data_IF_623393318147
#
_entry.id   IF_623393318147
#
_cell.length_a   1.000
_cell.length_b   1.000
_cell.length_c   1.000
_cell.angle_alpha   90.00
_cell.angle_beta   90.00
_cell.angle_gamma   90.00
#
_symmetry.space_group_name_H-M   'P 1'
#
loop_
_entity.id
_entity.type
_entity.pdbx_description
1 polymer ?
#
# COMPACT_ATOMS: atom_id res chain seq x y z
N UNK A 1 -7.74 -37.97 -23.66
CA UNK A 1 -8.02 -38.61 -22.65
C UNK A 1 -9.08 -37.58 -21.69
N UNK A 2 -9.88 -37.99 -20.98
CA UNK A 2 -10.65 -37.20 -20.42
C UNK A 2 -10.45 -37.50 -18.84
N UNK A 3 -10.09 -37.16 -17.76
CA UNK A 3 -10.06 -37.74 -16.80
C UNK A 3 -10.61 -36.59 -16.03
N UNK A 4 -11.38 -36.87 -14.74
CA UNK A 4 -12.24 -35.90 -14.21
C UNK A 4 -10.87 -35.20 -13.05
N UNK A 5 -11.50 -34.24 -12.78
CA UNK A 5 -10.45 -33.40 -11.47
C UNK A 5 -10.65 -33.88 -9.98
N UNK A 6 -12.18 -34.08 -9.84
CA UNK A 6 -12.72 -34.84 -8.68
C UNK A 6 -12.01 -36.11 -8.29
N UNK A 7 -11.92 -36.34 -9.62
CA UNK A 7 -11.32 -38.45 -9.43
C UNK A 7 -9.87 -38.19 -9.09
N UNK A 8 -9.43 -37.41 -9.85
CA UNK A 8 -7.44 -36.84 -9.03
C UNK A 8 -7.25 -36.48 -7.86
N UNK A 9 -8.79 -36.03 -7.55
CA UNK A 9 -8.55 -35.07 -6.06
C UNK A 9 -8.94 -36.08 -5.56
N UNK A 10 -10.20 -36.94 -5.25
CA UNK A 10 -10.45 -38.47 -4.67
C UNK A 10 -8.87 -39.23 -4.41
N UNK A 11 -8.33 -39.61 -5.34
CA UNK A 11 -7.26 -40.47 -5.19
C UNK A 11 -5.50 -39.89 -4.93
N UNK A 12 -5.91 -38.55 -4.85
CA UNK A 12 -4.93 -37.81 -4.21
C UNK A 12 -5.09 -37.76 -2.56
N UNK A 13 -6.05 -37.15 -1.92
CA UNK A 13 -6.48 -37.82 -1.09
C UNK A 13 -6.31 -39.16 0.04
N UNK A 14 -7.21 -39.80 -0.95
CA UNK A 14 -6.78 -41.35 -0.62
C UNK A 14 -5.78 -41.84 -0.66
N UNK A 15 -4.65 -41.52 -1.38
CA UNK A 15 -3.18 -41.72 -1.67
C UNK A 15 -2.00 -40.94 -0.15
N UNK A 16 -2.77 -40.11 0.05
CA UNK A 16 -2.38 -39.37 1.15
C UNK A 16 -2.39 -39.48 2.46
N UNK A 17 -3.86 -40.18 2.45
CA UNK A 17 -4.43 -40.34 3.85
C UNK A 17 -3.86 -41.76 4.28
N UNK A 18 -4.06 -42.73 2.87
CA UNK A 18 -3.93 -43.76 3.04
C UNK A 18 -5.02 -45.03 3.54
N UNK A 19 -6.02 -44.22 2.85
CA UNK A 19 -7.76 -44.74 3.63
C UNK A 19 -8.86 -43.68 3.18
N UNK A 20 -9.80 -44.92 2.24
CA UNK A 20 -10.98 -43.84 1.22
C UNK A 20 -12.03 -43.54 2.32
N UNK A 21 -11.39 -43.92 4.18
CA UNK A 21 -12.42 -43.39 4.59
C UNK A 21 -12.30 -41.82 5.07
N UNK A 22 -10.89 -41.57 5.55
CA UNK A 22 -10.17 -40.85 5.47
C UNK A 22 -10.56 -39.39 4.74
N UNK A 23 -10.32 -40.07 2.99
CA UNK A 23 -10.32 -39.03 2.14
C UNK A 23 -11.76 -38.61 2.12
N UNK A 24 -12.50 -39.35 2.81
CA UNK A 24 -14.07 -38.93 2.29
C UNK A 24 -14.10 -38.29 3.25
N UNK A 25 -13.73 -38.21 4.25
CA UNK A 25 -14.28 -36.60 5.44
C UNK A 25 -13.45 -35.50 5.39
N UNK A 26 -11.95 -35.78 4.53
CA UNK A 26 -11.42 -34.80 4.35
C UNK A 26 -12.39 -33.70 2.82
N UNK A 27 -12.94 -34.56 2.12
CA UNK A 27 -13.25 -34.31 1.01
C UNK A 27 -15.33 -33.78 0.85
N UNK A 28 -15.50 -34.25 2.10
CA UNK A 28 -17.28 -33.96 2.51
C UNK A 28 -17.87 -35.17 1.34
N UNK A 29 -17.62 -36.17 1.06
CA UNK A 29 -17.96 -37.16 0.33
C UNK A 29 -18.13 -38.40 1.06
N UNK A 30 -18.79 -39.59 0.50
CA UNK A 30 -18.67 -40.68 1.28
C UNK A 30 -17.82 -41.79 0.96
N UNK A 31 -17.45 -42.45 1.67
CA UNK A 31 -16.46 -43.85 1.49
C UNK A 31 -16.79 -44.50 -0.07
N UNK A 32 -18.17 -44.52 -0.11
CA UNK A 32 -18.52 -45.03 -1.55
C UNK A 32 -18.62 -44.21 -2.59
N UNK A 33 -18.62 -42.95 -2.41
CA UNK A 33 -18.39 -42.08 -3.67
C UNK A 33 -16.94 -41.89 -4.13
N UNK A 34 -16.13 -41.79 -3.32
CA UNK A 34 -14.61 -42.20 -3.18
C UNK A 34 -14.16 -43.34 -4.29
N UNK A 35 -14.70 -43.96 -3.88
CA UNK A 35 -14.01 -46.00 -4.27
C UNK A 35 -14.56 -45.61 -5.93
N UNK A 36 -16.05 -44.81 -6.00
CA UNK A 36 -16.17 -45.25 -7.42
C UNK A 36 -15.46 -43.51 -8.54
N UNK A 37 -14.71 -42.51 -7.82
CA UNK A 37 -14.43 -42.49 -8.37
C UNK A 37 -13.01 -42.70 -8.80
N UNK A 38 -12.28 -43.17 -7.81
CA UNK A 38 -11.01 -43.75 -7.85
C UNK A 38 -11.39 -45.22 -8.69
N UNK A 39 -12.49 -46.06 -9.12
CA UNK A 39 -12.66 -47.04 -9.57
C UNK A 39 -13.02 -46.50 -11.21
N UNK A 40 -13.88 -45.60 -11.18
CA UNK A 40 -13.67 -44.60 -12.87
C UNK A 40 -12.42 -43.95 -13.47
N UNK A 41 -11.23 -43.46 -12.44
CA UNK A 41 -9.94 -43.22 -12.86
C UNK A 41 -9.11 -44.70 -13.55
N UNK A 42 -9.11 -45.45 -12.39
CA UNK A 42 -8.73 -46.66 -12.72
C UNK A 42 -8.98 -47.61 -13.83
N UNK A 43 -10.63 -47.33 -13.97
CA UNK A 43 -10.73 -48.02 -15.42
C UNK A 43 -10.72 -47.36 -16.73
N UNK A 44 -10.41 -45.69 -16.65
CA UNK A 44 -10.14 -44.84 -17.92
C UNK A 44 -8.61 -45.29 -18.13
N UNK A 45 -8.08 -45.00 -17.01
CA UNK A 45 -6.34 -45.61 -17.16
C UNK A 45 -6.38 -46.58 -17.65
N UNK A 46 -6.86 -47.70 -17.73
CA UNK A 46 -6.92 -49.20 -17.49
C UNK A 46 -5.56 -49.34 -16.70
N UNK A 47 -5.51 -49.21 -15.31
CA UNK A 47 -4.72 -49.65 -14.60
C UNK A 47 -4.97 -49.67 -13.40
N UNK A 48 -4.48 -50.67 -12.21
CA UNK A 48 -5.13 -50.35 -10.91
C UNK A 48 -3.70 -49.78 -10.27
N UNK A 49 -4.73 -48.46 -9.47
CA UNK A 49 -3.53 -47.66 -8.82
C UNK A 49 -3.53 -48.10 -7.31
N UNK A 50 -4.32 -48.99 -6.83
CA UNK A 50 -4.44 -49.58 -5.36
C UNK A 50 -4.40 -50.79 -5.42
N UNK A 51 -3.88 -51.49 -4.34
CA UNK A 51 -3.88 -53.14 -3.52
C UNK A 51 -4.98 -52.91 -3.09
N UNK A 52 -6.07 -53.44 -3.03
CA UNK A 52 -7.11 -53.68 -1.88
C UNK A 52 -7.05 -55.00 -1.38
N UNK A 53 -6.41 -55.34 0.08
CA UNK A 53 -5.93 -55.98 0.38
C UNK A 53 -6.95 -55.62 2.21
N UNK A 54 -8.34 -56.27 1.86
CA UNK A 54 -9.42 -56.41 3.48
C UNK A 54 -9.38 -54.51 3.81
N UNK A 55 -9.22 -54.41 4.58
CA UNK A 55 -9.46 -53.18 5.10
C UNK A 55 -8.55 -51.81 4.79
N UNK A 56 -7.48 -52.46 4.18
CA UNK A 56 -6.33 -51.62 4.02
C UNK A 56 -6.26 -51.64 2.59
N UNK A 57 -5.07 -50.41 2.18
CA UNK A 57 -5.05 -49.66 0.80
C UNK A 57 -3.84 -49.79 0.82
N UNK A 58 -2.93 -49.97 -0.33
CA UNK A 58 -1.73 -49.26 -0.78
C UNK A 58 -1.62 -48.90 -2.37
N UNK A 59 -0.64 -48.22 -2.26
CA UNK A 59 -0.33 -48.01 -3.77
C UNK A 59 0.21 -49.02 -4.51
N UNK A 60 -0.15 -49.09 -6.14
CA UNK A 60 1.21 -50.02 -6.91
C UNK A 60 2.36 -48.83 -7.20
N UNK A 61 2.94 -49.46 -7.63
CA UNK A 61 4.02 -48.95 -8.45
C UNK A 61 3.53 -47.51 -9.34
N UNK A 62 2.33 -48.06 -10.27
CA UNK A 62 1.52 -46.73 -10.99
C UNK A 62 1.26 -45.72 -10.20
N UNK A 63 0.42 -46.08 -8.51
CA UNK A 63 0.33 -45.48 -8.09
C UNK A 63 0.91 -44.20 -7.53
N UNK A 64 2.17 -45.14 -7.00
CA UNK A 64 3.45 -44.04 -6.29
C UNK A 64 3.47 -42.84 -7.02
N UNK A 65 3.50 -43.13 -8.45
CA UNK A 65 3.99 -42.03 -9.76
C UNK A 65 2.59 -41.10 -9.97
N UNK A 66 1.80 -41.23 -9.94
CA UNK A 66 0.50 -40.49 -10.09
C UNK A 66 0.50 -39.96 -8.90
N UNK A 67 0.47 -40.51 -7.82
CA UNK A 67 0.03 -39.65 -6.53
C UNK A 67 1.04 -38.50 -6.44
N UNK A 68 2.73 -38.69 -6.44
CA UNK A 68 3.37 -37.77 -6.54
C UNK A 68 3.16 -36.62 -7.70
N UNK A 69 2.85 -37.08 -8.67
CA UNK A 69 2.49 -35.54 -9.82
C UNK A 69 1.15 -35.01 -9.42
N UNK A 70 0.51 -35.79 -8.93
CA UNK A 70 -0.92 -34.73 -8.22
C UNK A 70 -0.77 -33.98 -7.27
N UNK A 71 -0.39 -35.20 -5.91
CA UNK A 71 0.16 -34.09 -4.93
C UNK A 71 0.89 -32.41 -5.77
N UNK A 72 2.17 -32.53 -6.31
CA UNK A 72 2.64 -31.66 -6.84
C UNK A 72 1.92 -30.97 -7.97
N UNK A 73 1.01 -31.16 -8.32
CA UNK A 73 -0.01 -30.65 -9.43
C UNK A 73 -1.06 -29.68 -8.82
N UNK A 74 -1.94 -30.23 -7.37
CA UNK A 74 -2.74 -29.82 -6.52
C UNK A 74 -1.96 -28.75 -5.57
N UNK A 75 -0.64 -28.82 -5.45
CA UNK A 75 -0.20 -27.67 -4.86
C UNK A 75 -0.05 -26.46 -5.95
N UNK A 76 0.81 -26.42 -6.71
CA UNK A 76 0.89 -25.53 -7.41
C UNK A 76 -0.28 -24.58 -8.01
N UNK A 77 -1.55 -25.39 -8.06
CA UNK A 77 -2.73 -24.69 -8.32
C UNK A 77 -3.42 -23.93 -7.34
N UNK A 78 -3.55 -24.46 -5.73
CA UNK A 78 -3.51 -24.14 -4.26
C UNK A 78 -2.57 -22.12 -4.43
N UNK A 79 -0.77 -22.68 -4.64
CA UNK A 79 -0.24 -21.86 -4.73
C UNK A 79 -0.63 -20.17 -5.64
N UNK A 80 -1.27 -21.00 -6.57
CA UNK A 80 -1.29 -19.71 -7.71
C UNK A 80 -3.06 -19.11 -7.35
N UNK A 81 -3.67 -20.09 -6.45
CA UNK A 81 -5.31 -19.35 -5.56
C UNK A 81 -4.50 -18.41 -4.89
N UNK A 82 -3.48 -18.94 -4.26
CA UNK A 82 -3.58 -17.83 -3.16
C UNK A 82 -2.63 -16.67 -3.46
N UNK A 83 -1.86 -16.94 -4.11
CA UNK A 83 -1.06 -15.48 -5.14
C UNK A 83 -2.41 -14.71 -5.50
N UNK A 84 -3.30 -15.15 -6.40
CA UNK A 84 -4.39 -14.49 -6.63
C UNK A 84 -5.28 -13.61 -5.78
N UNK A 85 -5.73 -14.78 -4.91
CA UNK A 85 -5.77 -13.91 -3.60
C UNK A 85 -5.59 -12.53 -2.83
N UNK A 86 -4.19 -13.33 -2.56
CA UNK A 86 -3.16 -12.04 -2.00
C UNK A 86 -2.99 -10.90 -2.71
N UNK A 87 -2.88 -11.29 -4.20
CA UNK A 87 -2.60 -10.15 -5.42
C UNK A 87 -4.06 -8.94 -4.75
N UNK A 88 -5.33 -9.86 -4.96
CA UNK A 88 -6.47 -8.49 -4.34
C UNK A 88 -6.41 -7.89 -2.92
N UNK A 89 -5.42 -8.45 -1.81
CA UNK A 89 -5.46 -8.11 -0.76
C UNK A 89 -3.94 -6.95 -0.68
N UNK A 90 -3.44 -6.62 -1.69
CA UNK A 90 -2.12 -6.27 -1.67
C UNK A 90 -2.68 -4.52 -2.42
N UNK A 91 -2.09 -3.36 -1.49
CA UNK A 91 -2.93 -2.23 -2.04
C UNK A 91 -1.67 -1.61 -2.70
N UNK A 92 -0.95 -1.38 -3.91
CA UNK A 92 -0.21 -0.56 -4.45
C UNK A 92 -0.12 1.05 -4.49
N UNK A 93 0.65 1.60 -4.28
CA UNK A 93 1.05 3.04 -4.21
C UNK A 93 1.58 3.56 -4.36
N UNK A 94 1.65 4.82 -5.68
CA UNK A 94 2.76 5.16 -6.23
C UNK A 94 2.39 7.24 -5.56
N UNK A 95 3.69 7.34 -5.24
CA UNK A 95 3.56 8.93 -4.42
C UNK A 95 4.48 9.72 -4.93
N UNK A 96 4.46 10.87 -4.13
CA UNK A 96 6.07 11.90 -3.83
C UNK A 96 6.52 11.10 -2.71
N UNK A 97 8.13 11.30 -2.74
CA UNK A 97 9.09 11.33 -1.99
C UNK A 97 8.71 11.67 -0.86
N UNK A 98 7.91 13.34 -0.67
CA UNK A 98 8.00 13.64 0.55
C UNK A 98 6.68 13.16 1.57
N UNK A 99 5.45 13.02 0.44
CA UNK A 99 4.35 12.30 1.14
C UNK A 99 4.72 11.13 1.97
N UNK A 100 5.28 10.03 1.36
CA UNK A 100 6.11 8.79 1.31
C UNK A 100 6.35 9.05 2.39
N UNK A 101 7.53 9.75 2.55
CA UNK A 101 8.86 9.91 4.05
C UNK A 101 7.79 10.03 5.53
N UNK A 102 7.00 10.98 4.98
CA UNK A 102 6.61 12.17 6.26
C UNK A 102 5.10 11.59 6.57
N UNK A 103 4.33 11.10 5.89
CA UNK A 103 3.30 11.05 5.70
C UNK A 103 2.54 9.11 5.97
N UNK A 104 2.71 8.52 4.47
CA UNK A 104 2.65 7.33 4.30
C UNK A 104 3.13 6.10 5.67
N UNK A 105 4.49 6.19 5.31
CA UNK A 105 5.31 5.47 5.76
C UNK A 105 5.57 5.13 7.33
N UNK A 106 5.45 6.51 7.98
CA UNK A 106 4.90 6.42 9.03
C UNK A 106 3.87 6.02 9.81
N UNK A 107 2.78 6.30 8.91
CA UNK A 107 1.21 5.92 8.95
C UNK A 107 0.94 4.45 8.67
N UNK A 108 1.90 3.39 8.23
CA UNK A 108 1.52 2.20 7.27
C UNK A 108 0.76 1.24 8.26
N UNK A 109 1.84 1.12 9.18
CA UNK A 109 1.54 0.31 10.45
C UNK A 109 0.16 0.28 11.47
N UNK A 110 -0.33 1.34 11.30
CA UNK A 110 -1.72 1.59 12.06
C UNK A 110 -2.78 1.34 11.02
N UNK A 111 -2.60 1.54 9.40
CA UNK A 111 -3.32 0.87 8.89
C UNK A 111 -3.67 -0.43 8.87
N UNK A 112 -2.40 -1.22 8.77
CA UNK A 112 -2.00 -2.55 8.42
C UNK A 112 -2.19 -3.16 9.91
N UNK A 113 -2.50 -2.62 11.09
CA UNK A 113 -3.48 -3.43 12.38
C UNK A 113 -4.37 -3.65 12.29
N UNK A 114 -5.53 -2.19 11.62
CA UNK A 114 -6.91 -2.56 11.31
C UNK A 114 -6.91 -3.15 10.38
N UNK A 115 -6.27 -2.96 9.64
CA UNK A 115 -6.78 -4.05 8.19
C UNK A 115 -6.09 -5.22 8.24
N UNK A 116 -5.85 -6.45 9.03
CA UNK A 116 -4.58 -7.46 9.13
C UNK A 116 -4.65 -8.30 7.52
N UNK A 117 -5.86 -8.38 7.27
CA UNK A 117 -5.96 -8.51 5.39
C UNK A 117 -5.93 -8.19 4.31
N UNK A 118 -5.16 -6.94 4.78
CA UNK A 118 -4.34 -5.72 3.44
C UNK A 118 -2.83 -5.51 3.96
N UNK A 119 -2.01 -5.76 2.58
CA UNK A 119 -0.79 -5.35 2.48
C UNK A 119 -0.72 -4.04 1.74
N UNK A 120 0.17 -3.23 2.24
CA UNK A 120 0.41 -2.36 1.54
C UNK A 120 1.65 -1.86 0.66
N UNK A 121 2.03 -1.59 -0.49
CA UNK A 121 3.48 -1.32 -1.22
C UNK A 121 3.46 0.08 -1.84
N UNK A 122 4.01 0.88 -1.01
CA UNK A 122 4.42 2.13 -1.41
C UNK A 122 6.08 2.15 -1.84
N UNK A 123 5.83 2.83 -3.16
CA UNK A 123 6.73 3.41 -4.47
C UNK A 123 6.71 5.00 -4.76
N UNK A 124 7.50 5.29 -4.60
CA UNK A 124 7.67 7.07 -5.26
C UNK A 124 8.21 7.03 -7.08
N UNK A 125 7.53 7.96 -7.07
CA UNK A 125 7.44 7.99 -8.29
C UNK A 125 6.10 9.17 -9.06
N UNK A 126 6.77 9.92 -10.04
CA UNK A 126 5.61 11.12 -10.78
C UNK A 126 5.07 10.36 -12.02
N UNK A 127 5.73 9.26 -12.94
CA UNK A 127 5.35 8.54 -13.80
C UNK A 127 4.16 7.91 -13.79
N UNK A 128 3.30 8.87 -14.71
CA UNK A 128 1.62 8.36 -14.70
C UNK A 128 1.86 6.72 -15.67
N UNK A 129 2.78 5.57 -15.41
CA UNK A 129 3.09 4.12 -15.77
C UNK A 129 1.03 3.98 -15.20
N UNK A 130 0.08 3.64 -16.05
CA UNK A 130 -1.24 3.13 -15.94
C UNK A 130 -1.26 2.06 -16.15
N UNK A 131 -1.18 1.33 -14.40
CA UNK A 131 -0.64 0.06 -14.20
C UNK A 131 -2.14 0.64 -13.38
N UNK A 132 -2.68 -0.43 -14.21
CA UNK A 132 -4.31 -0.41 -13.78
C UNK A 132 -4.87 -0.81 -11.82
N UNK A 133 -3.88 -1.29 -11.52
CA UNK A 133 -3.82 -1.55 -10.07
C UNK A 133 -2.92 -0.97 -9.26
N UNK A 134 -2.42 0.72 -9.45
CA UNK A 134 -1.90 1.23 -8.68
C UNK A 134 -2.23 2.20 -8.18
N UNK A 135 -2.37 3.25 -7.18
CA UNK A 135 -2.88 3.65 -6.81
C UNK A 135 -2.20 5.10 -6.28
N UNK A 136 -2.38 6.31 -7.39
CA UNK A 136 -1.07 7.44 -7.87
C UNK A 136 -2.06 8.32 -6.74
N UNK A 137 -1.25 8.35 -5.53
CA UNK A 137 -1.76 10.25 -5.05
C UNK A 137 -1.01 10.77 -5.43
N UNK A 138 -0.87 12.20 -5.73
CA UNK A 138 -0.30 13.03 -6.56
C UNK A 138 -0.15 14.40 -5.77
N UNK A 139 0.91 15.04 -6.10
CA UNK A 139 0.54 16.85 -5.91
C UNK A 139 0.32 17.36 -7.35
N UNK A 140 -0.54 18.32 -6.77
CA UNK A 140 -1.47 19.35 -8.31
C UNK A 140 -2.04 20.67 -7.92
N UNK A 141 -2.08 21.24 -8.76
CA UNK A 141 -2.94 22.47 -8.88
C UNK A 141 -4.14 21.92 -9.08
N UNK A 142 -4.53 22.41 -7.61
CA UNK A 142 -6.60 22.29 -7.08
C UNK A 142 -7.49 22.97 -8.58
N UNK A 143 -7.20 23.93 -9.33
CA UNK A 143 -7.35 24.31 -10.28
C UNK A 143 -7.62 23.71 -11.62
N UNK A 144 -6.88 22.72 -11.39
CA UNK A 144 -6.98 21.79 -12.93
C UNK A 144 -7.58 20.67 -12.32
N UNK A 145 -7.29 20.43 -11.41
CA UNK A 145 -7.52 18.78 -10.71
C UNK A 145 -9.02 18.73 -10.36
N UNK A 146 -10.30 17.33 -10.73
CA UNK A 146 -11.55 17.19 -10.69
C UNK A 146 -11.79 17.22 -9.31
N UNK A 147 -12.61 18.34 -8.95
CA UNK A 147 -13.21 17.82 -7.13
C UNK A 147 -13.36 16.69 -6.32
N UNK A 148 -13.94 16.03 -7.16
CA UNK A 148 -14.21 14.78 -6.73
C UNK A 148 -12.20 13.44 -6.59
N UNK A 149 -11.57 14.12 -6.72
CA UNK A 149 -10.59 13.54 -7.16
C UNK A 149 -9.38 14.23 -6.61
N UNK A 150 -9.83 14.92 -5.81
CA UNK A 150 -9.06 15.64 -4.49
C UNK A 150 -9.49 15.19 -2.74
N UNK A 151 -7.81 14.77 -2.64
CA UNK A 151 -8.32 14.05 -1.05
C UNK A 151 -7.63 15.38 -0.29
N UNK A 152 -6.95 16.23 -0.16
CA UNK A 152 -6.40 17.35 0.50
C UNK A 152 -5.92 18.62 0.04
N UNK A 153 -6.75 19.90 -0.01
CA UNK A 153 -6.63 21.13 -0.05
C UNK A 153 -4.89 21.48 0.88
N UNK A 154 -3.43 22.32 0.51
CA UNK A 154 -2.78 22.21 1.12
C UNK A 154 -2.61 23.59 2.00
N UNK A 155 -2.15 23.94 3.09
CA UNK A 155 -1.89 24.82 3.36
C UNK A 155 -0.73 24.89 4.04
N UNK A 156 0.05 26.08 3.75
CA UNK A 156 1.43 26.43 4.15
C UNK A 156 1.87 26.86 5.68
N UNK A 157 3.06 26.63 6.03
CA UNK A 157 3.61 27.59 7.38
C UNK A 157 4.83 27.11 7.42
N UNK A 158 5.57 28.18 8.16
CA UNK A 158 6.91 27.68 8.68
C UNK A 158 7.24 27.06 10.63
N UNK A 159 8.40 25.84 9.95
CA UNK A 159 8.93 25.15 11.23
C UNK A 159 9.96 25.42 11.26
N UNK A 160 10.21 25.10 12.54
CA UNK A 160 11.66 24.36 12.67
C UNK A 160 11.72 23.42 14.55
N UNK A 161 12.86 23.33 14.38
CA UNK A 161 13.33 22.07 15.50
C UNK A 161 12.57 22.45 16.79
N UNK A 162 11.83 21.14 17.44
CA UNK A 162 11.78 21.92 18.24
C UNK A 162 12.41 21.68 19.52
N UNK A 163 12.32 23.20 20.69
CA UNK A 163 13.01 23.78 21.75
C UNK A 163 13.59 24.91 20.84
N UNK A 164 14.10 24.96 19.43
CA UNK A 164 14.22 26.32 19.18
C UNK A 164 13.56 27.41 19.48
N UNK A 165 14.62 28.39 19.86
CA UNK A 165 13.70 29.88 20.30
C UNK A 165 13.41 30.65 18.48
N UNK A 166 12.57 31.25 19.06
CA UNK A 166 11.43 32.11 17.77
C UNK A 166 12.60 33.06 17.54
N UNK A 167 12.89 32.63 15.81
CA UNK A 167 13.55 33.36 15.06
C UNK A 167 13.33 35.30 15.15
N UNK A 168 12.48 35.48 14.94
CA UNK A 168 11.85 36.67 14.44
C UNK A 168 11.87 37.83 15.46
N UNK A 169 12.42 37.80 16.75
CA UNK A 169 12.82 38.75 17.76
C UNK A 169 14.05 39.26 17.60
N UNK A 170 14.69 38.73 16.49
CA UNK A 170 16.40 39.09 16.58
C UNK A 170 16.63 40.05 15.05
N UNK A 171 17.65 40.64 14.91
CA UNK A 171 18.26 40.70 13.99
C UNK A 171 19.17 40.51 13.01
N UNK A 172 19.54 38.56 13.78
CA UNK A 172 20.19 37.67 12.69
C UNK A 172 19.46 37.12 11.58
N UNK A 173 20.22 36.77 10.55
CA UNK A 173 19.49 36.28 9.35
C UNK A 173 19.40 35.18 9.36
N UNK A 174 17.40 35.04 9.29
CA UNK A 174 16.53 33.64 9.38
C UNK A 174 17.20 33.02 7.98
N UNK A 175 18.05 31.49 8.23
CA UNK A 175 17.88 30.58 7.10
C UNK A 175 16.17 30.08 7.00
N UNK A 176 15.95 30.14 5.67
CA UNK A 176 14.55 29.48 5.63
C UNK A 176 14.82 28.98 4.32
N UNK A 177 14.67 27.39 4.13
CA UNK A 177 14.10 26.60 3.49
C UNK A 177 12.84 26.40 2.96
N UNK A 178 12.60 26.09 1.46
CA UNK A 178 11.53 26.40 1.04
C UNK A 178 11.16 25.58 -0.33
N UNK A 179 10.82 25.01 -1.07
CA UNK A 179 10.28 24.36 -2.53
C UNK A 179 10.36 24.96 -3.43
N UNK A 180 11.35 24.80 -4.49
CA UNK A 180 10.82 24.73 -5.85
C UNK A 180 10.77 23.27 -6.96
N UNK A 181 9.34 23.63 -6.86
CA UNK A 181 9.19 22.31 -7.35
C UNK A 181 9.73 22.25 -8.75
N UNK A 182 10.46 20.98 -9.52
CA UNK A 182 10.78 20.79 -10.98
C UNK A 182 9.81 20.35 -11.83
N UNK A 183 8.61 20.55 -11.55
CA UNK A 183 7.61 20.77 -12.47
C UNK A 183 7.14 21.88 -12.30
N UNK A 184 7.46 22.78 -13.53
CA UNK A 184 7.46 24.46 -13.28
C UNK A 184 5.63 25.00 -13.52
N UNK A 185 4.95 23.62 -14.20
CA UNK A 185 3.58 24.25 -14.47
C UNK A 185 2.67 24.11 -12.87
N UNK A 186 3.48 23.91 -11.88
CA UNK A 186 2.86 23.71 -10.24
C UNK A 186 2.90 25.17 -10.17
N UNK A 187 1.68 25.66 -9.29
CA UNK A 187 1.94 27.24 -8.73
C UNK A 187 3.08 26.88 -7.55
N UNK A 188 3.65 27.83 -7.18
CA UNK A 188 4.38 28.03 -6.24
C UNK A 188 3.92 27.78 -5.01
N UNK A 189 5.16 27.90 -3.95
CA UNK A 189 4.79 27.46 -2.38
C UNK A 189 4.08 29.35 -2.09
N UNK A 190 3.30 29.39 -1.38
CA UNK A 190 2.53 30.73 -1.21
C UNK A 190 3.46 31.46 -0.14
N UNK A 191 4.61 31.64 -0.43
CA UNK A 191 5.69 31.87 0.91
C UNK A 191 5.64 33.49 0.69
N UNK A 192 5.09 34.47 -0.22
CA UNK A 192 4.91 35.73 -0.21
C UNK A 192 3.97 36.63 0.64
N UNK A 193 2.74 35.35 0.22
CA UNK A 193 1.13 35.54 0.91
C UNK A 193 1.45 35.35 2.28
N UNK A 194 2.29 34.62 2.72
CA UNK A 194 2.55 33.79 4.49
C UNK A 194 3.48 34.96 4.89
N UNK A 195 4.31 35.55 4.44
CA UNK A 195 5.35 36.52 4.98
C UNK A 195 4.14 37.75 5.17
N UNK A 196 3.44 38.35 4.37
CA UNK A 196 2.73 39.68 4.48
C UNK A 196 1.27 39.28 5.41
N UNK A 197 1.09 37.99 5.54
CA UNK A 197 0.26 37.69 6.55
C UNK A 197 0.67 37.65 7.68
N UNK A 198 1.52 37.23 7.95
CA UNK A 198 2.21 37.31 9.19
C UNK A 198 3.42 38.56 9.94
N UNK A 199 3.67 39.83 9.05
CA UNK A 199 3.90 40.68 9.48
C UNK A 199 5.65 40.46 8.89
N UNK A 200 6.05 39.62 8.03
CA UNK A 200 7.54 39.63 8.69
C UNK A 200 8.20 39.69 6.89
N UNK A 201 7.29 40.53 6.00
CA UNK A 201 7.72 41.21 4.92
C UNK A 201 9.29 41.95 4.54
N UNK A 202 9.46 42.33 6.13
CA UNK A 202 10.75 43.05 6.25
C UNK A 202 12.10 42.16 6.77
N UNK A 203 11.64 40.60 7.09
CA UNK A 203 12.77 40.13 8.10
C UNK A 203 13.59 39.69 7.17
N UNK A 204 14.88 39.93 7.70
CA UNK A 204 16.46 39.41 6.76
C UNK A 204 16.37 38.29 6.67
N UNK A 205 15.41 37.37 5.40
CA UNK A 205 15.50 35.88 5.40
C UNK A 205 16.58 35.46 3.96
N UNK A 206 17.18 34.39 5.10
CA UNK A 206 18.74 33.96 3.77
C UNK A 206 17.46 32.81 3.18
N UNK A 207 16.97 32.97 1.77
CA UNK A 207 15.84 31.75 1.46
C UNK A 207 17.13 30.92 0.31
N UNK A 208 16.58 29.47 1.29
CA UNK A 208 17.93 28.49 0.68
C UNK A 208 16.21 27.39 -0.11
N UNK A 209 16.30 26.93 -1.44
CA UNK A 209 15.52 26.18 -2.47
C UNK A 209 16.11 24.37 -2.64
N UNK A 210 15.27 23.73 -2.30
CA UNK A 210 15.09 22.30 -2.97
C UNK A 210 13.69 22.18 -3.95
N UNK A 211 14.64 21.03 -4.11
CA UNK A 211 13.18 20.64 -5.13
C UNK A 211 12.80 19.87 -4.61
N UNK A 212 12.49 19.46 -3.32
CA UNK A 212 11.02 18.82 -2.65
C UNK A 212 11.53 19.05 -1.13
N UNK A 213 9.83 18.73 -0.60
CA UNK A 213 10.14 20.05 1.06
C UNK A 213 10.58 18.90 2.15
N UNK A 214 10.69 17.52 1.34
CA UNK A 214 11.58 16.41 2.28
C UNK A 214 12.72 17.09 2.87
N UNK A 215 13.35 18.00 1.76
CA UNK A 215 15.21 18.22 2.17
C UNK A 215 14.99 19.09 3.02
N UNK A 216 14.03 20.11 3.13
CA UNK A 216 14.03 21.42 3.80
C UNK A 216 13.66 20.88 5.25
N UNK A 217 12.62 19.96 5.11
CA UNK A 217 11.92 19.33 6.21
C UNK A 217 13.52 18.68 6.89
N UNK A 218 14.11 17.73 6.70
CA UNK A 218 15.21 17.48 7.59
C UNK A 218 16.45 18.20 7.60
N UNK A 219 16.51 19.28 7.24
CA UNK A 219 17.27 20.76 7.61
C UNK A 219 17.31 21.15 8.80
N UNK A 220 15.67 21.28 8.93
CA UNK A 220 14.72 22.40 10.11
C UNK A 220 14.60 20.89 11.14
N UNK A 221 14.66 19.69 11.11
CA UNK A 221 14.79 18.99 12.06
C UNK A 221 16.55 18.77 12.74
N UNK A 222 17.44 18.92 12.11
CA UNK A 222 18.08 18.77 12.32
C UNK A 222 19.17 20.31 13.18
N UNK A 223 18.15 21.25 12.99
CA UNK A 223 18.20 22.45 13.54
C UNK A 223 19.22 23.68 13.17
N UNK A 224 18.88 23.33 11.58
CA UNK A 224 19.79 23.88 10.41
C UNK A 224 19.44 25.21 10.45
N UNK A 225 18.07 25.58 10.68
CA UNK A 225 17.18 26.72 10.07
C UNK A 225 15.95 26.31 10.37
N UNK A 226 15.01 27.27 9.63
CA UNK A 226 13.28 26.65 9.65
C UNK A 226 13.00 25.97 7.98
N UNK A 227 12.00 25.76 8.07
CA UNK A 227 11.29 25.22 6.84
C UNK A 227 10.33 26.19 6.39
N UNK A 228 9.57 26.02 5.27
CA UNK A 228 8.47 26.91 4.62
C UNK A 228 7.87 25.28 3.89
N UNK A 229 6.74 24.62 4.60
CA UNK A 229 6.45 23.82 3.98
C UNK A 229 5.14 23.50 4.12
N UNK A 230 4.32 22.33 3.48
CA UNK A 230 2.96 21.59 3.86
C UNK A 230 2.95 21.68 5.45
N UNK A 231 1.66 21.75 5.16
CA UNK A 231 0.96 21.50 7.31
C UNK A 231 1.01 20.27 7.31
N UNK A 232 0.49 19.77 6.24
CA UNK A 232 0.22 18.01 5.81
C UNK A 232 1.39 17.05 6.18
N UNK A 233 2.92 16.98 5.83
CA UNK A 233 3.89 16.79 5.37
C UNK A 233 4.64 17.05 7.82
N UNK A 234 4.25 18.05 7.66
CA UNK A 234 4.78 18.57 9.46
C UNK A 234 4.06 17.98 10.23
N UNK A 235 2.73 17.46 10.13
CA UNK A 235 1.98 17.28 11.20
C UNK A 235 2.45 16.06 12.32
N UNK A 236 3.07 15.18 11.73
CA UNK A 236 3.37 13.86 13.01
C UNK A 236 4.23 14.74 13.36
N UNK A 237 4.96 15.36 12.17
CA UNK A 237 6.97 15.80 13.72
C UNK A 237 6.15 16.42 14.19
N UNK A 238 5.06 17.47 14.20
CA UNK A 238 4.73 18.14 15.20
C UNK A 238 3.87 17.32 16.44
N UNK A 239 3.39 16.71 16.50
CA UNK A 239 2.79 15.65 17.53
C UNK A 239 3.80 14.45 17.80
N UNK A 240 4.65 14.65 17.35
CA UNK A 240 5.89 13.65 17.93
C UNK A 240 7.06 14.54 18.50
N UNK A 241 6.62 15.92 18.59
CA UNK A 241 7.66 17.00 19.09
C UNK A 241 8.90 16.97 18.68
N UNK A 242 9.47 16.80 17.12
CA UNK A 242 9.96 16.72 16.66
C UNK A 242 10.33 18.11 15.66
N UNK A 243 8.90 18.66 15.54
CA UNK A 243 9.12 20.44 15.36
C UNK A 243 8.33 20.98 15.73
N UNK A 244 8.36 22.17 15.83
CA UNK A 244 6.94 23.27 15.94
C UNK A 244 7.02 24.10 15.57
N UNK A 245 6.07 24.22 15.21
CA UNK A 245 5.48 26.06 14.73
C UNK A 245 5.53 27.19 15.72
N UNK A 246 5.73 28.58 15.02
CA UNK A 246 5.80 29.64 16.02
C UNK A 246 4.66 30.27 15.96
N UNK A 247 4.76 31.29 16.83
CA UNK A 247 3.56 32.47 17.03
C UNK A 247 3.00 32.79 15.11
N UNK A 248 2.77 31.92 14.26
CA UNK A 248 2.78 32.49 12.82
C UNK A 248 1.24 31.65 12.37
N UNK A 249 0.66 32.57 11.38
CA UNK A 249 -0.44 32.18 11.04
C UNK A 249 -0.16 30.92 9.65
N UNK A 250 -1.07 29.90 9.43
CA UNK A 250 -0.75 29.57 7.80
C UNK A 250 -1.60 30.17 6.61
N UNK A 251 -1.23 29.68 5.27
CA UNK A 251 -1.71 30.18 4.40
C UNK A 251 -2.20 29.12 3.70
N UNK A 252 -3.18 29.04 3.04
CA UNK A 252 -4.13 28.48 2.15
C UNK A 252 -3.34 28.49 1.15
N UNK A 253 -3.42 27.08 0.07
CA UNK A 253 -2.97 27.22 -1.17
C UNK A 253 -3.73 26.85 -2.03
N UNK A 254 -3.46 27.28 -3.93
CA UNK A 254 -4.31 26.22 -4.34
C UNK A 254 -3.52 24.94 -4.82
N UNK A 255 -2.52 24.19 -4.27
CA UNK A 255 -1.73 23.00 -4.34
C UNK A 255 -2.62 21.75 -3.69
N UNK A 256 -2.76 20.43 -4.37
CA UNK A 256 -3.45 19.76 -3.45
C UNK A 256 -3.14 18.32 -3.34
N UNK A 257 -2.92 16.99 -2.86
CA UNK A 257 -2.94 16.51 -2.87
C UNK A 257 -4.76 15.40 -3.47
N UNK A 258 -4.03 14.78 -4.40
CA UNK A 258 -5.47 14.03 -5.28
C UNK A 258 -4.73 12.68 -6.22
N UNK A 259 -6.14 11.97 -6.37
CA UNK A 259 -6.14 10.39 -6.63
C UNK A 259 -7.11 10.30 -8.46
N UNK A 260 -5.69 10.43 -9.45
CA UNK A 260 -6.64 11.01 -10.29
C UNK A 260 -7.84 9.44 -10.54
N UNK A 261 -9.08 10.05 -11.02
CA UNK A 261 -9.78 9.20 -10.97
C UNK A 261 -9.68 7.86 -10.06
N UNK A 262 -10.54 8.48 -8.99
CA UNK A 262 -10.53 7.99 -7.66
C UNK A 262 -11.88 7.33 -7.50
N UNK A 263 -12.87 7.21 -8.17
CA UNK A 263 -14.01 6.84 -8.36
C UNK A 263 -13.68 5.04 -9.07
N UNK A 264 -12.62 5.36 -9.59
CA UNK A 264 -12.36 3.87 -10.60
C UNK A 264 -11.92 2.66 -9.64
N UNK A 265 -11.25 2.62 -8.28
CA UNK A 265 -10.64 2.20 -7.80
C UNK A 265 -11.72 1.06 -6.94
N UNK A 266 -12.23 0.03 -7.96
CA UNK A 266 -13.46 -0.70 -7.03
C UNK A 266 -13.16 -1.37 -6.06
N UNK A 267 -12.01 -2.05 -5.55
CA UNK A 267 -11.68 -3.10 -4.94
C UNK A 267 -12.42 -2.87 -3.59
N UNK A 268 -12.43 -3.80 -2.82
CA UNK A 268 -12.73 -3.44 -0.96
C UNK A 268 -11.35 -2.54 -0.35
N UNK A 269 -10.69 -3.00 -0.68
CA UNK A 269 -8.89 -3.01 -0.28
C UNK A 269 -8.26 -1.63 -0.32
N UNK A 270 -8.61 -1.48 -1.80
CA UNK A 270 -8.56 0.25 -2.37
C UNK A 270 -9.82 0.97 -1.82
N UNK A 271 -11.02 0.52 -1.96
CA UNK A 271 -12.24 1.62 -1.05
C UNK A 271 -11.15 1.83 0.23
N UNK A 272 -11.10 0.81 1.43
CA UNK A 272 -10.68 1.34 2.39
C UNK A 272 -9.33 1.84 2.91
N UNK A 273 -8.31 1.97 1.60
CA UNK A 273 -7.16 2.39 1.84
C UNK A 273 -7.70 3.88 1.18
N UNK A 274 -8.13 4.86 0.34
CA UNK A 274 -8.51 5.33 -0.04
C UNK A 274 -9.54 6.07 1.19
N UNK A 275 -10.35 5.55 1.86
CA UNK A 275 -10.95 6.70 2.98
C UNK A 275 -9.93 6.69 4.36
N UNK A 276 -9.35 5.89 4.43
CA UNK A 276 -7.95 5.98 5.50
C UNK A 276 -6.82 6.75 4.86
N UNK A 277 -6.64 7.41 3.68
CA UNK A 277 -5.96 8.57 3.36
C UNK A 277 -6.36 9.41 3.38
N UNK A 278 -8.01 9.43 2.82
CA UNK A 278 -8.76 10.56 3.25
C UNK A 278 -8.74 11.30 4.80
N UNK A 279 -8.98 10.29 5.74
CA UNK A 279 -8.79 10.48 7.00
C UNK A 279 -7.58 10.98 7.88
N UNK A 280 -6.55 10.24 6.77
CA UNK A 280 -5.17 10.79 7.36
C UNK A 280 -5.02 12.03 6.78
N UNK A 281 -4.53 12.29 5.59
CA UNK A 281 -4.66 13.48 5.85
C UNK A 281 -5.74 14.87 6.25
N UNK A 282 -6.72 14.82 6.59
CA UNK A 282 -7.60 15.73 7.01
C UNK A 282 -7.33 15.60 8.62
N UNK A 283 -6.69 14.91 9.15
CA UNK A 283 -6.46 15.21 10.55
C UNK A 283 -5.69 16.54 11.00
#
# INVERSE_FOLDING_TARGET
MQVSLQALKAFESAARRGSFKLAAEELSLTPTAISHHIGNLESRLNVSLFHRQGRRISLTGTGIRLAKATSEGFRKIDNALEEVVKAGNTVRVTTTSSLAAMVLIPSQHDFEQANPDISVEISTGESVDSQSHVIPIRFGDASVVEDSDVVRLESFNVFGAYGMKSPYRGNEPITLFSTEWKNKALPQAPLAAWLEKNGLEGANIQLRKFDQELFGIQHAMAGNGLVFCSTTLANKLLKANVLQHFDTQSVASDLCYYVPGKQSFETRSAARFLNWIEDLLNQ
#
